data_IF_323254090622
#
_entry.id   IF_323254090622
#
_cell.length_a   1.000
_cell.length_b   1.000
_cell.length_c   1.000
_cell.angle_alpha   90.00
_cell.angle_beta   90.00
_cell.angle_gamma   90.00
#
_symmetry.space_group_name_H-M   'P 1'
#
loop_
_entity.id
_entity.type
_entity.pdbx_description
1 polymer ?
#
# COMPACT_ATOMS: atom_id res chain seq x y z
N UNK A 1 1.95 7.47 -7.25
CA UNK A 1 2.67 6.04 -6.95
C UNK A 1 2.05 5.82 -5.26
N UNK A 2 2.71 6.93 -3.86
CA UNK A 2 2.00 6.66 -3.08
C UNK A 2 0.63 6.16 -2.59
N UNK A 3 -0.03 7.36 -2.90
CA UNK A 3 -1.91 7.20 -2.97
C UNK A 3 -2.38 5.44 -3.49
N UNK A 4 -1.18 4.91 -4.55
CA UNK A 4 -2.11 3.41 -4.62
C UNK A 4 -1.61 2.39 -3.73
N UNK A 5 -0.69 2.55 -3.48
CA UNK A 5 0.19 1.86 -2.06
C UNK A 5 -0.60 1.67 -1.10
N UNK A 6 -0.92 3.36 -0.74
CA UNK A 6 -1.92 3.55 0.76
C UNK A 6 -3.04 3.13 -0.03
N UNK A 7 -4.11 2.99 -0.73
CA UNK A 7 -5.28 2.37 -1.57
C UNK A 7 -5.30 0.72 -0.84
N UNK A 8 -4.14 0.55 -1.67
CA UNK A 8 -3.43 -1.55 -1.28
C UNK A 8 -3.38 -1.89 0.02
N UNK A 9 -3.00 -1.13 1.37
CA UNK A 9 -3.13 -1.12 2.19
C UNK A 9 -4.70 -1.12 3.08
N UNK A 10 -5.63 0.06 2.30
CA UNK A 10 -6.56 0.03 3.03
C UNK A 10 -7.71 -1.30 2.43
N UNK A 11 -7.04 -1.79 0.97
CA UNK A 11 -8.47 -2.37 0.65
C UNK A 11 -7.50 -4.09 1.24
N UNK A 12 -6.24 -4.55 1.63
CA UNK A 12 -5.86 -5.45 2.13
C UNK A 12 -6.89 -5.79 3.76
N UNK A 13 -6.96 -4.66 3.96
CA UNK A 13 -7.58 -4.77 5.77
C UNK A 13 -9.31 -4.64 5.49
N UNK A 14 -10.14 -4.57 4.61
CA UNK A 14 -11.96 -3.81 4.07
C UNK A 14 -12.70 -4.96 4.49
N UNK A 15 -12.04 -6.45 5.02
CA UNK A 15 -13.27 -7.41 4.75
C UNK A 15 -12.92 -8.42 6.29
N UNK A 16 -12.26 -7.63 7.18
CA UNK A 16 -12.39 -8.14 8.20
C UNK A 16 -13.73 -8.12 8.93
N UNK A 17 -14.30 -9.22 9.45
CA UNK A 17 -15.48 -8.92 10.17
C UNK A 17 -15.51 -9.87 11.70
N UNK A 18 -16.32 -9.14 12.54
CA UNK A 18 -16.40 -9.73 13.74
C UNK A 18 -17.30 -10.58 13.97
N UNK A 19 -17.40 -11.74 14.69
CA UNK A 19 -18.67 -12.49 14.92
C UNK A 19 -19.00 -12.15 16.28
N UNK A 20 -20.15 -12.06 16.89
CA UNK A 20 -20.84 -12.21 18.50
C UNK A 20 -21.56 -13.34 18.31
N UNK A 21 -21.55 -14.03 19.16
CA UNK A 21 -22.05 -15.45 19.58
C UNK A 21 -23.23 -15.13 20.87
N UNK A 22 -24.12 -15.82 20.70
CA UNK A 22 -25.25 -15.92 21.58
C UNK A 22 -24.78 -16.97 23.12
N UNK A 23 -25.68 -16.85 24.04
CA UNK A 23 -25.03 -17.72 24.97
C UNK A 23 -25.30 -19.18 24.95
N UNK A 24 -26.32 -19.56 23.76
CA UNK A 24 -26.57 -20.83 23.50
C UNK A 24 -24.96 -20.84 22.05
N UNK A 25 -23.89 -20.03 22.13
CA UNK A 25 -23.04 -20.31 20.92
C UNK A 25 -23.55 -20.14 19.68
N UNK A 26 -24.60 -19.89 19.53
CA UNK A 26 -25.04 -19.39 17.83
C UNK A 26 -24.82 -18.04 17.57
N UNK A 27 -24.51 -18.20 16.02
CA UNK A 27 -24.23 -16.70 15.73
C UNK A 27 -24.91 -15.61 15.69
N UNK A 28 -24.89 -14.59 16.40
CA UNK A 28 -25.40 -13.74 16.72
C UNK A 28 -25.70 -12.23 15.62
N UNK A 29 -24.38 -12.12 15.48
CA UNK A 29 -24.43 -10.99 14.05
C UNK A 29 -22.93 -10.74 14.22
N UNK A 30 -22.71 -10.82 12.46
CA UNK A 30 -21.67 -10.40 11.82
C UNK A 30 -21.23 -8.96 11.20
N UNK A 31 -20.41 -8.71 12.22
CA UNK A 31 -20.06 -7.04 11.75
C UNK A 31 -18.70 -7.17 10.95
N UNK A 32 -18.79 -6.77 9.56
CA UNK A 32 -17.61 -6.08 8.93
C UNK A 32 -17.09 -4.70 9.31
N UNK A 33 -16.06 -4.88 9.77
CA UNK A 33 -14.56 -3.75 10.63
C UNK A 33 -14.84 -3.10 9.59
N UNK A 34 -15.69 -1.62 10.04
CA UNK A 34 -15.01 -0.62 9.22
C UNK A 34 -12.93 0.31 9.14
N UNK A 35 -13.02 0.11 8.46
CA UNK A 35 -11.18 0.72 8.30
C UNK A 35 -11.46 1.99 7.46
N UNK A 36 -10.59 3.35 8.49
CA UNK A 36 -10.50 4.72 7.46
C UNK A 36 -9.12 4.51 7.81
N UNK A 37 -8.33 5.73 6.71
CA UNK A 37 -7.18 6.31 6.73
C UNK A 37 -7.47 7.61 8.12
N UNK A 38 -6.53 7.45 8.99
CA UNK A 38 -6.48 8.21 9.70
C UNK A 38 -5.05 8.02 10.65
N UNK A 39 -4.57 9.69 11.43
CA UNK A 39 -3.60 9.46 12.49
C UNK A 39 -3.69 8.94 13.60
N UNK A 40 -3.28 8.32 14.44
CA UNK A 40 -3.35 7.82 15.44
C UNK A 40 -4.33 9.02 16.85
N UNK A 41 -4.07 10.21 16.52
CA UNK A 41 -4.49 11.19 17.43
C UNK A 41 -6.07 11.41 17.49
N UNK A 42 -5.57 11.88 15.69
CA UNK A 42 -7.41 12.20 15.13
C UNK A 42 -8.42 10.91 15.38
N UNK A 43 -7.41 9.58 15.21
CA UNK A 43 -8.70 8.11 15.88
C UNK A 43 -9.84 8.10 16.88
N UNK A 44 -8.45 8.14 18.15
CA UNK A 44 -8.04 8.55 19.22
C UNK A 44 -9.70 9.32 19.66
N UNK A 45 -9.10 10.56 19.02
CA UNK A 45 -9.86 12.03 19.49
C UNK A 45 -10.98 11.72 19.47
N UNK A 46 -12.03 10.77 17.40
CA UNK A 46 -13.04 10.79 17.73
C UNK A 46 -13.81 9.87 18.11
N UNK A 47 -12.66 8.82 18.56
CA UNK A 47 -13.48 7.59 19.32
C UNK A 47 -13.94 7.91 21.18
N UNK A 48 -13.16 9.27 21.52
CA UNK A 48 -13.37 9.87 22.74
C UNK A 48 -14.67 11.38 22.83
N UNK A 49 -14.56 11.80 21.35
CA UNK A 49 -15.13 12.90 21.51
C UNK A 49 -16.76 12.55 20.46
N UNK A 50 -17.49 12.07 21.63
CA UNK A 50 -18.70 11.84 21.70
C UNK A 50 -20.12 12.33 22.18
N UNK A 51 -19.77 13.81 22.32
CA UNK A 51 -20.40 14.90 23.12
C UNK A 51 -22.11 15.23 23.15
N UNK A 52 -22.04 14.77 21.53
CA UNK A 52 -24.04 15.04 21.76
C UNK A 52 -24.77 13.98 21.34
N UNK A 53 -25.41 13.17 22.79
CA UNK A 53 -26.40 12.91 22.84
C UNK A 53 -27.60 12.99 21.74
N UNK A 54 -27.69 13.80 20.50
CA UNK A 54 -28.35 14.06 19.26
C UNK A 54 -28.29 13.46 18.49
N UNK A 55 -26.90 12.74 17.96
CA UNK A 55 -26.47 12.40 17.26
C UNK A 55 -26.42 10.46 17.45
N UNK A 56 -27.78 10.07 16.65
CA UNK A 56 -28.24 8.43 16.46
C UNK A 56 -26.85 7.53 15.78
N UNK A 57 -25.88 8.16 15.92
CA UNK A 57 -24.39 7.55 15.15
C UNK A 57 -23.10 7.86 15.88
N UNK A 58 -23.66 7.40 17.80
CA UNK A 58 -22.34 6.73 18.58
C UNK A 58 -21.22 6.07 17.68
N UNK A 59 -20.46 6.57 17.46
CA UNK A 59 -18.80 5.86 16.85
C UNK A 59 -19.17 4.19 16.92
N UNK A 60 -19.26 3.15 16.73
CA UNK A 60 -19.47 1.82 16.58
C UNK A 60 -18.33 1.37 16.62
N UNK A 61 -17.85 1.00 17.88
CA UNK A 61 -16.54 -0.07 17.58
C UNK A 61 -17.08 -1.54 17.50
N UNK A 62 -16.61 -2.36 16.94
CA UNK A 62 -15.10 -2.49 16.79
C UNK A 62 -14.90 -1.75 15.53
N UNK A 63 -13.53 -0.87 15.49
CA UNK A 63 -13.29 0.28 14.04
C UNK A 63 -11.51 -0.32 13.77
N UNK A 64 -11.38 -0.08 12.68
CA UNK A 64 -9.58 0.27 12.29
C UNK A 64 -9.58 1.70 11.41
N UNK A 65 -7.97 1.76 11.95
CA UNK A 65 -7.55 2.80 10.95
C UNK A 65 -5.76 2.60 11.05
N UNK A 66 -5.77 3.15 10.07
CA UNK A 66 -4.51 3.37 9.41
C UNK A 66 -3.78 4.10 9.08
N UNK A 67 -2.21 4.55 8.88
CA UNK A 67 -1.41 5.53 8.67
C UNK A 67 -0.48 5.32 8.10
N UNK A 68 0.71 5.89 7.21
CA UNK A 68 1.57 5.82 6.96
C UNK A 68 2.83 6.38 7.70
N UNK A 69 3.36 5.88 8.57
CA UNK A 69 4.28 6.29 9.80
C UNK A 69 5.78 7.19 8.87
N UNK A 70 6.23 6.10 8.39
CA UNK A 70 7.58 6.59 7.23
C UNK A 70 7.78 6.31 6.05
N UNK A 71 8.63 6.99 5.64
CA UNK A 71 8.84 6.50 4.23
C UNK A 71 10.55 6.30 4.25
N UNK A 72 11.52 5.21 3.84
CA UNK A 72 12.58 5.41 3.90
C UNK A 72 13.28 4.71 3.11
N UNK A 73 14.60 5.00 2.25
CA UNK A 73 14.84 4.67 1.06
C UNK A 73 15.95 3.51 1.52
N UNK A 74 15.66 2.97 0.42
CA UNK A 74 16.21 1.37 0.97
C UNK A 74 17.72 1.42 -0.18
N UNK A 75 19.01 1.82 0.31
CA UNK A 75 20.34 1.63 -0.28
C UNK A 75 21.03 0.25 -0.74
N UNK A 76 19.87 -0.69 0.02
CA UNK A 76 20.25 -2.53 -0.13
C UNK A 76 19.64 -2.78 -1.81
N UNK A 77 18.37 -2.35 -1.67
CA UNK A 77 17.43 -2.91 -3.12
C UNK A 77 17.85 -1.97 -4.41
N UNK A 78 19.19 -0.82 -4.15
CA UNK A 78 19.19 0.27 -5.15
C UNK A 78 19.72 -0.48 -6.62
N UNK A 79 19.35 -0.35 -7.59
CA UNK A 79 19.78 -0.64 -8.78
C UNK A 79 20.98 0.78 -9.28
N UNK A 80 21.35 0.43 -10.59
CA UNK A 80 22.17 1.39 -11.17
C UNK A 80 21.46 2.26 -12.14
N UNK A 81 21.77 3.36 -11.40
CA UNK A 81 20.84 4.47 -12.00
C UNK A 81 20.52 4.61 -13.40
N UNK A 82 21.90 4.44 -14.18
CA UNK A 82 21.79 4.39 -15.54
C UNK A 82 21.37 3.15 -16.80
N UNK A 83 20.41 2.33 -16.11
CA UNK A 83 19.64 1.41 -16.75
C UNK A 83 18.56 2.27 -17.00
N UNK A 84 18.10 1.58 -18.62
CA UNK A 84 17.01 1.76 -18.62
C UNK A 84 15.71 0.45 -19.21
N UNK A 85 14.84 0.46 -18.39
CA UNK A 85 13.70 -0.58 -19.44
C UNK A 85 13.00 0.31 -20.88
N UNK A 86 13.05 -0.32 -21.87
CA UNK A 86 12.86 0.07 -22.61
C UNK A 86 11.50 -1.01 -23.50
N UNK A 87 10.07 -0.25 -23.22
CA UNK A 87 9.04 -0.89 -23.15
C UNK A 87 8.57 -0.41 -24.71
N UNK A 88 7.83 -1.21 -25.32
CA UNK A 88 6.80 -0.69 -26.56
C UNK A 88 7.48 -0.39 -27.74
N UNK A 89 8.08 -1.28 -28.80
CA UNK A 89 8.92 -0.88 -29.96
C UNK A 89 7.53 -0.99 -30.84
N UNK A 90 6.34 -0.99 -30.54
CA UNK A 90 5.47 -0.82 -31.82
C UNK A 90 5.10 0.15 -32.25
N UNK A 91 4.63 0.52 -33.89
CA UNK A 91 4.45 1.89 -34.01
C UNK A 91 5.54 3.01 -34.18
N UNK A 92 6.86 2.48 -34.22
CA UNK A 92 8.14 3.64 -34.71
C UNK A 92 8.02 4.20 -32.73
N UNK A 93 7.78 3.99 -31.89
CA UNK A 93 7.74 4.83 -30.73
C UNK A 93 8.14 3.79 -29.60
N UNK A 94 9.31 3.81 -29.21
CA UNK A 94 9.91 3.68 -27.55
C UNK A 94 9.34 4.58 -26.64
N UNK A 95 9.39 3.52 -25.41
CA UNK A 95 9.20 4.25 -24.02
C UNK A 95 10.03 3.78 -23.27
N UNK A 96 11.28 5.13 -22.73
CA UNK A 96 12.02 4.25 -21.70
C UNK A 96 11.75 4.71 -20.49
N UNK A 97 12.10 4.38 -19.29
CA UNK A 97 11.77 4.29 -17.73
C UNK A 97 13.08 3.93 -17.18
N UNK A 98 13.80 4.89 -16.40
CA UNK A 98 14.69 4.66 -15.63
C UNK A 98 14.34 3.43 -14.45
N UNK A 99 15.77 2.71 -14.05
CA UNK A 99 15.11 1.36 -13.06
C UNK A 99 14.51 2.43 -11.67
N UNK A 100 13.49 1.81 -11.16
CA UNK A 100 12.71 1.90 -10.21
C UNK A 100 13.42 2.79 -8.94
N UNK A 101 13.32 3.53 -7.98
CA UNK A 101 14.15 3.80 -6.87
C UNK A 101 13.22 3.23 -5.45
N UNK A 102 13.90 2.69 -4.88
CA UNK A 102 13.43 1.48 -3.89
C UNK A 102 12.99 2.22 -2.46
N UNK A 103 12.10 1.75 -1.67
CA UNK A 103 11.48 2.69 -0.60
C UNK A 103 10.72 1.79 0.09
N UNK A 104 10.98 2.28 1.53
CA UNK A 104 9.94 1.33 2.93
C UNK A 104 9.38 2.04 3.08
N UNK A 105 8.28 1.80 3.07
CA UNK A 105 6.81 2.24 3.85
C UNK A 105 6.80 1.40 5.10
N UNK A 106 6.60 2.53 5.96
CA UNK A 106 6.04 1.94 7.40
C UNK A 106 4.77 1.99 7.58
N UNK A 107 3.31 1.39 7.75
CA UNK A 107 2.39 1.87 7.68
C UNK A 107 2.05 1.25 9.28
N UNK A 108 1.03 1.60 9.96
CA UNK A 108 0.49 1.28 11.40
C UNK A 108 -0.82 0.86 10.99
N UNK A 109 -1.59 0.29 11.70
CA UNK A 109 -2.98 -0.25 11.53
C UNK A 109 -3.67 -0.15 13.21
N UNK A 110 -4.10 0.22 13.33
CA UNK A 110 -4.97 1.03 15.04
C UNK A 110 -6.23 -0.23 14.65
N UNK A 111 -5.94 -0.97 15.65
CA UNK A 111 -7.68 -1.90 16.07
C UNK A 111 -7.98 -1.27 16.95
N UNK A 112 -9.43 -1.04 17.51
CA UNK A 112 -9.77 -0.76 18.41
C UNK A 112 -11.33 -1.73 18.58
N UNK A 113 -11.19 -2.06 20.02
CA UNK A 113 -12.71 -3.12 20.30
C UNK A 113 -13.27 -2.58 21.78
N UNK A 114 -14.07 -3.51 21.79
CA UNK A 114 -14.65 -3.31 23.58
C UNK A 114 -13.92 -4.42 23.94
N UNK A 115 -14.07 -5.66 23.26
CA UNK A 115 -13.89 -6.89 23.88
C UNK A 115 -12.59 -7.40 23.88
N UNK A 116 -11.85 -8.10 24.26
CA UNK A 116 -10.49 -8.55 23.98
C UNK A 116 -11.10 -10.17 22.97
N UNK A 117 -12.09 -10.71 22.95
CA UNK A 117 -13.05 -11.51 21.94
C UNK A 117 -12.56 -11.34 20.86
N UNK A 118 -13.77 -10.25 20.61
CA UNK A 118 -13.38 -9.35 19.17
C UNK A 118 -12.26 -9.26 18.54
N UNK A 119 -10.92 -8.28 19.62
CA UNK A 119 -10.09 -8.23 19.01
C UNK A 119 -8.76 -9.30 18.35
N UNK A 120 -8.84 -10.32 19.39
CA UNK A 120 -8.45 -11.55 18.79
C UNK A 120 -8.53 -12.38 17.30
N UNK A 121 -10.60 -12.14 17.40
CA UNK A 121 -10.58 -12.75 15.89
C UNK A 121 -10.41 -11.84 14.72
N UNK A 122 -10.38 -10.58 14.86
CA UNK A 122 -9.30 -9.67 14.33
C UNK A 122 -7.87 -9.95 14.25
N UNK A 123 -7.02 -9.92 15.11
CA UNK A 123 -5.99 -10.91 14.32
C UNK A 123 -5.88 -12.00 14.39
N UNK A 124 -6.77 -13.03 14.59
CA UNK A 124 -6.28 -14.41 13.91
C UNK A 124 -7.07 -14.37 12.64
N UNK A 125 -7.65 -13.11 11.77
CA UNK A 125 -7.80 -13.75 10.60
C UNK A 125 -6.50 -12.21 9.82
N UNK A 126 -5.81 -11.46 10.35
CA UNK A 126 -4.78 -10.61 9.90
C UNK A 126 -3.09 -11.62 10.32
N UNK A 127 -3.07 -12.04 10.93
CA UNK A 127 -1.32 -12.80 10.99
C UNK A 127 -1.51 -13.82 10.03
N UNK A 128 -2.06 -15.09 10.04
CA UNK A 128 -2.46 -15.95 8.82
C UNK A 128 -1.69 -15.83 7.34
N UNK A 129 -2.29 -14.67 7.15
CA UNK A 129 -1.54 -14.25 5.82
C UNK A 129 -0.15 -13.77 5.81
N UNK A 130 0.40 -13.24 6.16
CA UNK A 130 1.41 -12.91 6.72
C UNK A 130 2.35 -14.04 7.29
N UNK A 131 3.25 -14.82 5.95
CA UNK A 131 3.60 -16.05 6.03
C UNK A 131 5.18 -15.86 5.26
N UNK A 132 6.41 -15.61 5.35
CA UNK A 132 6.53 -14.42 6.10
C UNK A 132 5.91 -12.40 5.40
N UNK A 133 5.57 -12.77 4.23
CA UNK A 133 4.97 -11.70 3.30
C UNK A 133 3.48 -11.96 2.54
N UNK A 134 3.20 -10.87 2.58
CA UNK A 134 1.92 -10.87 1.95
C UNK A 134 1.98 -9.86 0.63
N UNK A 135 1.95 -10.57 -0.92
CA UNK A 135 2.14 -9.85 -1.61
C UNK A 135 1.62 -9.38 -2.46
N UNK A 136 0.92 -8.25 -3.06
CA UNK A 136 0.08 -7.53 -3.67
C UNK A 136 0.52 -6.87 -4.98
N UNK A 137 0.13 -7.20 -5.86
CA UNK A 137 0.16 -7.00 -7.30
C UNK A 137 -0.25 -5.39 -7.84
N UNK A 138 0.53 -4.38 -7.76
CA UNK A 138 -0.22 -2.95 -8.14
C UNK A 138 0.41 -2.18 -9.53
N UNK A 139 -0.33 -2.08 -10.32
CA UNK A 139 -0.30 -1.65 -11.63
C UNK A 139 0.56 0.57 -11.61
N UNK A 140 1.94 0.14 -11.85
CA UNK A 140 2.80 1.33 -11.44
C UNK A 140 2.52 2.46 -12.37
N UNK A 141 2.56 1.94 -13.84
CA UNK A 141 2.59 2.89 -14.51
C UNK A 141 1.36 2.51 -15.43
N UNK A 142 0.77 3.65 -16.04
CA UNK A 142 -0.30 3.57 -17.06
C UNK A 142 0.20 2.88 -18.45
N UNK A 143 1.08 3.63 -18.83
CA UNK A 143 1.93 3.44 -19.97
C UNK A 143 3.11 3.48 -20.41
N UNK A 144 3.89 2.75 -20.83
CA UNK A 144 3.55 1.38 -20.79
C UNK A 144 2.92 0.41 -18.74
N UNK A 145 1.98 -0.68 -19.64
CA UNK A 145 1.42 -1.52 -18.39
C UNK A 145 2.50 -1.97 -17.47
N UNK A 146 3.37 -1.22 -16.83
CA UNK A 146 4.10 -2.09 -15.25
C UNK A 146 3.30 -2.06 -14.29
N UNK A 147 3.55 -3.43 -14.00
CA UNK A 147 2.97 -4.19 -13.21
C UNK A 147 3.97 -4.61 -11.89
N UNK A 148 4.13 -4.24 -10.63
CA UNK A 148 4.74 -4.31 -9.79
C UNK A 148 4.30 -4.95 -8.74
N UNK A 149 4.88 -5.87 -8.15
CA UNK A 149 4.49 -6.87 -6.96
C UNK A 149 5.07 -6.13 -5.71
N UNK A 150 4.33 -5.45 -5.01
CA UNK A 150 4.48 -4.89 -3.35
C UNK A 150 4.63 -6.17 -2.03
N UNK A 151 5.86 -6.72 -1.68
CA UNK A 151 5.61 -7.52 -0.72
C UNK A 151 5.47 -6.50 0.90
N UNK A 152 4.63 -6.92 1.36
CA UNK A 152 4.13 -6.22 2.45
C UNK A 152 4.28 -7.27 3.82
N UNK A 153 4.76 -6.83 4.86
CA UNK A 153 5.77 -7.72 6.39
C UNK A 153 5.38 -7.38 7.54
N UNK A 154 4.66 -8.20 8.06
CA UNK A 154 4.03 -8.25 9.54
C UNK A 154 5.58 -7.61 10.33
N UNK A 155 5.82 -6.59 10.99
CA UNK A 155 6.74 -6.36 11.63
C UNK A 155 6.87 -6.67 12.72
N UNK A 156 5.63 -6.41 13.80
CA UNK A 156 5.41 -6.15 15.09
C UNK A 156 3.42 -6.27 15.41
N UNK A 157 3.13 -6.63 16.19
CA UNK A 157 2.12 -6.66 16.87
C UNK A 157 1.93 -6.09 18.01
N UNK A 158 1.57 -4.86 18.92
CA UNK A 158 1.97 -4.09 20.32
C UNK A 158 0.58 -4.17 20.82
N UNK A 159 0.13 -5.18 21.69
CA UNK A 159 -1.34 -4.86 22.43
C UNK A 159 -1.24 -3.83 23.06
N UNK A 160 -2.28 -2.68 23.35
CA UNK A 160 -1.89 -1.49 24.33
C UNK A 160 -3.59 -1.76 25.11
N UNK A 161 -3.38 -1.99 26.20
CA UNK A 161 -4.58 -1.93 26.98
C UNK A 161 -4.35 -0.96 27.92
N UNK A 162 -5.28 0.12 27.44
CA UNK A 162 -5.43 1.76 28.35
C UNK A 162 -6.24 1.05 29.86
N UNK A 163 -5.67 0.52 30.57
CA UNK A 163 -6.67 0.18 32.31
C UNK A 163 -6.39 1.22 32.62
N UNK A 164 -5.71 2.37 32.31
CA UNK A 164 -5.69 3.77 33.16
C UNK A 164 -6.90 4.97 33.15
N UNK A 165 -8.12 4.41 34.04
CA UNK A 165 -9.34 4.93 34.08
C UNK A 165 -9.87 4.34 35.09
N UNK A 166 -10.71 5.66 35.65
CA UNK A 166 -11.80 5.39 37.01
C UNK A 166 -12.77 3.84 36.35
N UNK A 167 -13.33 3.39 36.84
CA UNK A 167 -14.55 2.21 37.04
C UNK A 167 -15.51 2.50 36.40
N UNK A 168 -15.69 3.79 35.81
CA UNK A 168 -16.95 4.43 34.62
C UNK A 168 -16.62 4.78 33.16
N UNK A 169 -14.79 4.84 32.99
CA UNK A 169 -14.98 5.33 31.98
C UNK A 169 -15.01 3.55 30.92
N UNK A 170 -15.40 4.15 29.76
CA UNK A 170 -15.52 3.26 28.17
C UNK A 170 -14.28 2.55 28.29
N UNK A 171 -13.81 1.08 28.69
CA UNK A 171 -12.74 0.48 29.05
C UNK A 171 -12.79 0.09 26.88
N UNK A 172 -11.69 0.51 26.42
CA UNK A 172 -11.78 0.44 24.89
C UNK A 172 -10.54 -0.05 24.94
N UNK A 173 -10.13 -1.64 24.21
CA UNK A 173 -9.06 -2.18 23.83
C UNK A 173 -8.33 -1.67 22.80
N UNK A 174 -6.79 -1.26 22.52
CA UNK A 174 -6.41 -0.86 21.06
C UNK A 174 -5.21 -1.30 21.05
N UNK A 175 -5.09 -2.66 19.93
CA UNK A 175 -3.86 -2.79 19.41
C UNK A 175 -3.32 -2.31 18.03
N UNK A 176 -1.86 -2.06 18.22
CA UNK A 176 -1.06 -1.31 16.80
C UNK A 176 -0.08 -2.43 16.12
N UNK A 177 -0.84 -3.07 14.95
CA UNK A 177 0.14 -3.91 13.93
C UNK A 177 1.19 -2.55 13.11
N UNK A 178 2.43 -3.22 13.08
CA UNK A 178 3.19 -2.67 12.31
C UNK A 178 3.84 -3.47 11.12
N UNK A 179 3.54 -2.71 10.08
CA UNK A 179 3.60 -3.50 8.64
C UNK A 179 4.74 -2.72 7.97
N UNK A 180 5.80 -3.46 7.44
CA UNK A 180 6.60 -2.70 6.24
C UNK A 180 6.01 -3.33 4.77
N UNK A 181 6.04 -2.26 3.65
CA UNK A 181 5.93 -2.12 2.16
C UNK A 181 6.84 -1.66 1.85
N UNK A 182 7.80 -3.10 0.85
CA UNK A 182 8.89 -2.77 -0.03
C UNK A 182 8.72 -2.14 -1.26
N UNK A 183 8.06 -0.90 -1.08
CA UNK A 183 7.86 -0.37 -2.92
C UNK A 183 9.10 0.50 -3.42
N UNK A 184 8.57 0.31 -4.66
CA UNK A 184 9.46 1.38 -5.49
C UNK A 184 8.88 2.38 -6.50
N UNK A 185 9.86 3.13 -6.76
CA UNK A 185 8.97 4.74 -7.27
C UNK A 185 9.57 5.05 -9.04
N UNK A 186 8.99 5.02 -9.58
CA UNK A 186 9.13 5.03 -11.52
C UNK A 186 9.81 6.17 -11.80
N UNK A 187 10.74 7.21 -12.15
CA UNK A 187 11.01 8.16 -12.49
C UNK A 187 9.99 8.37 -13.58
N UNK A 188 9.64 9.20 -14.57
CA UNK A 188 8.50 10.26 -15.87
C UNK A 188 9.22 9.21 -16.89
N UNK A 189 8.25 8.79 -17.29
CA UNK A 189 8.26 7.93 -18.84
C UNK A 189 8.63 8.49 -20.20
N UNK A 190 9.84 8.41 -20.79
CA UNK A 190 10.39 9.20 -22.26
C UNK A 190 10.23 8.72 -22.74
N UNK A 191 8.92 9.36 -23.96
CA UNK A 191 8.85 8.43 -25.19
C UNK A 191 9.43 9.10 -26.16
N UNK A 192 10.53 7.99 -26.97
CA UNK A 192 11.24 8.75 -28.23
C UNK A 192 10.72 7.64 -29.64
N UNK A 193 10.87 8.82 -30.34
CA UNK A 193 10.60 7.97 -31.76
C UNK A 193 11.65 6.76 -31.91
N UNK A 194 11.22 5.67 -33.08
CA UNK A 194 12.34 5.11 -33.37
C UNK A 194 12.53 4.79 -34.82
N UNK A 195 14.08 5.10 -35.15
CA UNK A 195 14.02 5.19 -36.49
C UNK A 195 13.75 3.50 -37.06
N UNK A 196 12.90 3.19 -37.93
CA UNK A 196 12.29 1.90 -37.90
C UNK A 196 13.39 1.84 -39.13
N UNK A 197 13.48 2.28 -40.61
CA UNK A 197 14.47 1.98 -41.39
C UNK A 197 15.44 3.16 -41.86
N UNK A 198 16.67 2.96 -41.40
CA UNK A 198 17.57 4.08 -41.93
C UNK A 198 18.13 3.50 -43.10
N UNK A 199 17.81 4.64 -44.32
CA UNK A 199 17.80 4.74 -45.31
C UNK A 199 19.31 5.51 -45.12
N UNK A 200 20.42 4.47 -45.85
CA UNK A 200 22.02 5.19 -45.88
C UNK A 200 21.98 5.24 -47.21
N UNK A 201 22.01 6.29 -47.96
CA UNK A 201 22.35 6.35 -49.12
C UNK A 201 23.91 6.43 -49.37
N UNK A 202 24.69 5.20 -49.76
CA UNK A 202 25.93 5.27 -49.94
C UNK A 202 26.10 5.51 -51.36
N UNK A 203 26.23 6.91 -51.31
CA UNK A 203 26.85 7.44 -52.98
C UNK A 203 27.93 6.11 -53.02
N UNK A 204 27.89 5.43 -54.23
CA UNK A 204 28.57 4.79 -55.10
C UNK A 204 30.04 5.46 -55.33
N UNK A 205 31.44 4.27 -54.74
CA UNK A 205 32.56 4.90 -55.27
C UNK A 205 32.90 5.99 -56.55
N UNK A 206 31.59 5.70 -57.65
CA UNK A 206 31.49 5.98 -58.75
C UNK A 206 31.86 7.07 -59.65
N UNK A 207 31.35 8.21 -58.49
CA UNK A 207 30.85 9.93 -58.34
C UNK A 207 31.85 10.30 -57.79
N UNK A 208 33.37 9.52 -57.28
CA UNK A 208 34.49 10.22 -56.95
C UNK A 208 35.17 10.14 -58.17
N UNK A 209 35.24 9.77 -59.37
CA UNK A 209 36.36 9.84 -60.11
C UNK A 209 35.88 10.80 -61.31
N UNK A 210 34.77 11.46 -61.50
CA UNK A 210 34.79 12.36 -61.89
C UNK A 210 34.79 13.67 -61.93
N UNK A 211 35.49 13.85 -60.47
CA UNK A 211 36.21 15.43 -60.12
C UNK A 211 37.70 15.40 -60.36
N UNK A 212 38.42 14.58 -60.87
CA UNK A 212 40.24 14.87 -61.46
C UNK A 212 39.94 14.15 -62.37
N UNK A 213 40.70 15.18 -63.02
CA UNK A 213 41.07 15.29 -64.39
C UNK A 213 42.35 14.36 -64.43
#
# INVERSE_FOLDING_TARGET
MTKRYTIAMGTLFSDMNVVRYNEDGTENHRITVPITYSNKEKFVQRLMSDPDHSRKEAITVPRMAFELVSMNYDGQRKLQKLNKYQFDRSAGNASNVYTPVPYDLVYNLYIVTKTQEEMLQIVEQIVPAFTPDFTVSIKSVEEPELRFDLPITLLDVLPSDSSEGMFEDRRQIMWTMSFLAKAVYFGPVAKREIILHPQSDLYGWEKLYEFYP
#
